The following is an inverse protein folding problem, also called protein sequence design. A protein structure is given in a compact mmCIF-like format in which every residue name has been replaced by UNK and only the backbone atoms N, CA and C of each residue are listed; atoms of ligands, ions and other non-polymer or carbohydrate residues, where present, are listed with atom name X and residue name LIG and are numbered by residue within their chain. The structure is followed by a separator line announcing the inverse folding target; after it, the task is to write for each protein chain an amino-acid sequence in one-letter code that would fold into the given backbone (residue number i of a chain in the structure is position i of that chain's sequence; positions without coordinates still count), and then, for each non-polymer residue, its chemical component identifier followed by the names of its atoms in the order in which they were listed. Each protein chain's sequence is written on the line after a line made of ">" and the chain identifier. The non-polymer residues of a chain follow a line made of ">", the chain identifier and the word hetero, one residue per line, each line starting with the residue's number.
data_IF_373443370769
#
_entry.id   IF_373443370769
#
_cell.length_a   1.000
_cell.length_b   1.000
_cell.length_c   1.000
_cell.angle_alpha   90.00
_cell.angle_beta   90.00
_cell.angle_gamma   90.00
#
_symmetry.space_group_name_H-M   'P 1'
#
loop_
_entity.id
_entity.type
_entity.pdbx_description
1 polymer ?
#
# COMPACT_ATOMS: atom_id res chain seq x y z
N UNK A 1 -15.93 -4.91 -2.47
CA UNK A 1 -16.67 -3.99 -2.93
C UNK A 1 -15.52 -3.41 -3.30
N UNK A 2 -15.42 -3.33 -4.74
CA UNK A 2 -14.35 -2.04 -5.51
C UNK A 2 -15.31 -0.84 -6.01
N UNK A 3 -14.66 0.34 -5.60
CA UNK A 3 -15.30 1.88 -6.06
C UNK A 3 -13.94 2.07 -7.53
N UNK A 4 -14.40 3.05 -7.88
CA UNK A 4 -13.37 3.86 -9.06
C UNK A 4 -12.07 4.64 -8.29
N UNK A 5 -11.14 4.14 -8.74
CA UNK A 5 -10.14 4.74 -8.52
C UNK A 5 -10.00 6.29 -8.59
N UNK A 6 -10.56 6.87 -9.31
CA UNK A 6 -10.68 8.12 -9.55
C UNK A 6 -11.04 8.87 -8.02
N UNK A 7 -12.21 8.26 -7.28
CA UNK A 7 -12.87 8.69 -5.85
C UNK A 7 -11.68 8.58 -4.90
N UNK A 8 -10.73 7.53 -4.89
CA UNK A 8 -9.53 7.53 -3.88
C UNK A 8 -8.85 9.09 -4.26
N UNK A 9 -8.53 9.21 -5.64
CA UNK A 9 -7.93 10.64 -5.51
C UNK A 9 -8.35 11.96 -5.38
N UNK A 10 -9.81 11.87 -4.44
CA UNK A 10 -9.78 13.12 -4.19
C UNK A 10 -10.01 12.89 -2.89
N UNK A 11 -9.37 12.20 -1.84
CA UNK A 11 -9.12 12.01 -0.42
C UNK A 11 -7.45 12.62 -0.53
N UNK A 12 -6.72 13.55 -1.24
CA UNK A 12 -5.78 14.46 -1.42
C UNK A 12 -4.29 12.98 -2.03
N UNK A 13 -3.27 14.10 -1.87
CA UNK A 13 -2.55 13.33 -2.30
C UNK A 13 -1.96 11.82 -2.26
N UNK A 14 -3.18 10.90 -3.05
CA UNK A 14 -2.49 9.50 -2.71
C UNK A 14 -1.45 8.86 -3.76
N UNK A 15 0.01 8.67 -2.84
CA UNK A 15 1.06 8.08 -3.62
C UNK A 15 1.06 6.58 -3.58
N UNK A 16 0.01 6.19 -3.01
CA UNK A 16 0.40 4.50 -3.74
C UNK A 16 -1.43 3.91 -3.70
N UNK A 17 -1.72 3.25 -4.94
CA UNK A 17 -3.04 2.37 -4.93
C UNK A 17 -2.73 1.22 -5.36
N UNK A 18 -2.77 -0.24 -4.57
CA UNK A 18 -2.98 -1.27 -4.98
C UNK A 18 -3.92 -1.74 -5.84
N UNK A 19 -4.33 -2.53 -6.59
CA UNK A 19 -5.59 -3.36 -7.27
C UNK A 19 -5.48 -4.77 -6.92
N UNK A 20 -6.33 -5.22 -6.26
CA UNK A 20 -5.84 -7.22 -5.93
C UNK A 20 -7.39 -7.92 -6.69
N UNK A 21 -7.43 -9.27 -7.45
CA UNK A 21 -8.03 -9.67 -7.85
C UNK A 21 -9.10 -10.83 -6.68
N UNK A 22 -8.59 -10.53 -5.48
CA UNK A 22 -9.01 -11.63 -4.73
C UNK A 22 -9.16 -10.46 -3.18
N UNK A 23 -9.78 -11.50 -2.29
CA UNK A 23 -9.58 -10.99 -0.49
C UNK A 23 -11.43 -10.03 -0.66
N UNK A 24 -11.75 -9.47 0.39
CA UNK A 24 -12.31 -9.46 0.93
C UNK A 24 -12.53 -8.31 1.89
N UNK A 25 -13.14 -8.01 3.03
CA UNK A 25 -13.14 -6.92 4.42
C UNK A 25 -11.66 -7.39 4.78
N UNK A 26 -11.22 -8.41 5.37
CA UNK A 26 -10.13 -8.60 6.32
C UNK A 26 -9.23 -9.15 5.09
N UNK A 27 -8.59 -8.10 4.81
CA UNK A 27 -7.65 -8.27 4.35
C UNK A 27 -5.68 -8.87 4.43
N UNK A 28 -6.16 -8.84 5.80
CA UNK A 28 -4.99 -9.51 6.26
C UNK A 28 -4.88 -10.91 6.86
N UNK A 29 -6.46 -11.60 6.64
CA UNK A 29 -6.27 -12.82 7.28
C UNK A 29 -7.07 -13.58 6.05
N UNK A 30 -7.89 -12.99 4.77
CA UNK A 30 -7.91 -13.43 3.64
C UNK A 30 -6.97 -13.30 2.47
N UNK A 31 -5.96 -12.23 2.78
CA UNK A 31 -4.66 -12.23 1.63
C UNK A 31 -3.27 -11.65 1.93
N UNK A 32 -3.21 -12.29 3.14
CA UNK A 32 -2.11 -11.54 4.22
C UNK A 32 -0.58 -11.06 3.52
N UNK A 33 -0.40 -12.06 2.21
CA UNK A 33 0.92 -12.44 1.51
C UNK A 33 0.40 -11.24 0.72
N UNK A 34 -0.51 -10.30 -0.02
CA UNK A 34 -1.12 -9.22 -0.69
C UNK A 34 -0.54 -7.89 -0.10
N UNK A 35 -1.51 -7.96 0.73
CA UNK A 35 -1.31 -6.90 1.92
C UNK A 35 -0.20 -6.58 2.43
N UNK A 36 0.60 -7.82 3.10
CA UNK A 36 1.72 -6.94 3.09
C UNK A 36 3.42 -7.11 1.91
N UNK A 37 2.96 -7.21 0.80
CA UNK A 37 3.22 -7.07 -0.27
C UNK A 37 3.32 -5.29 -0.70
N UNK A 38 2.41 -5.08 -0.58
CA UNK A 38 1.77 -3.68 -0.85
C UNK A 38 2.59 -2.81 -0.01
N UNK A 39 2.15 -3.07 1.67
CA UNK A 39 3.10 -2.49 2.50
C UNK A 39 4.32 -2.25 2.33
N UNK A 40 5.14 -3.60 1.47
CA UNK A 40 6.63 -3.38 1.48
C UNK A 40 6.83 -2.53 -0.16
N UNK A 41 5.94 -2.43 -0.99
CA UNK A 41 6.04 -1.63 -2.19
C UNK A 41 5.95 -0.01 -2.08
N UNK A 42 4.91 0.41 -0.86
CA UNK A 42 5.18 1.43 -0.19
C UNK A 42 5.98 2.12 0.52
N UNK A 43 6.52 1.64 1.60
CA UNK A 43 7.35 1.75 2.18
C UNK A 43 9.09 1.32 1.78
N UNK A 44 9.41 0.09 1.20
CA UNK A 44 10.37 0.07 1.06
C UNK A 44 11.53 0.29 0.03
N UNK A 45 12.67 0.24 0.10
CA UNK A 45 13.42 1.09 -0.59
C UNK A 45 13.11 1.65 -2.57
N UNK A 46 12.82 2.44 -2.28
CA UNK A 46 12.38 3.00 -4.20
C UNK A 46 11.16 3.42 -4.01
N UNK A 47 10.36 2.75 -2.77
CA UNK A 47 8.83 3.14 -2.90
C UNK A 47 8.34 4.71 -2.55
N UNK A 48 7.30 4.73 -3.02
CA UNK A 48 6.57 6.08 -3.41
C UNK A 48 6.76 6.49 -1.59
N UNK A 49 6.65 6.09 -0.28
CA UNK A 49 6.49 6.13 1.01
C UNK A 49 7.63 6.03 1.27
N UNK A 50 8.99 5.93 0.95
CA UNK A 50 10.33 5.42 1.18
C UNK A 50 10.78 7.13 2.37
N UNK A 51 11.36 6.76 3.34
CA UNK A 51 11.82 7.32 3.80
C UNK A 51 11.03 8.78 5.00
N UNK A 52 9.71 8.60 4.56
CA UNK A 52 8.82 9.01 5.65
C UNK A 52 9.59 9.29 6.73
N UNK A 53 9.87 8.19 7.65
CA UNK A 53 9.96 7.90 8.86
C UNK A 53 11.57 8.84 9.22
N UNK A 54 11.14 10.04 9.97
CA UNK A 54 12.96 10.51 10.19
C UNK A 54 13.67 9.44 10.72
N UNK A 55 15.26 9.31 10.29
CA UNK A 55 15.75 8.68 10.74
C UNK A 55 15.49 6.93 10.39
N UNK A 56 14.44 6.94 9.69
CA UNK A 56 14.90 5.66 9.32
C UNK A 56 14.32 5.12 7.66
N UNK A 57 15.87 4.92 7.61
CA UNK A 57 15.18 4.83 5.59
C UNK A 57 14.21 2.94 5.47
N UNK A 58 13.54 2.85 6.45
CA UNK A 58 13.02 1.89 5.93
C UNK A 58 13.24 0.33 6.13
N UNK A 59 12.88 -1.00 5.75
CA UNK A 59 13.85 -2.24 6.26
C UNK A 59 14.59 -2.37 4.76
N UNK A 60 15.44 -1.69 4.87
CA UNK A 60 17.23 -2.01 3.89
C UNK A 60 17.50 -3.53 4.09
N UNK A 61 16.86 -4.46 3.10
CA UNK A 61 17.79 -5.42 2.13
C UNK A 61 18.66 -5.96 2.36
#
# INVERSE_FOLDING_TARGET
>A
MRFPRLWSKTLGNVVFMGDHKKGGHFAAFEQPDLLANDLRKMFGIGGPAFGVVPGKSGYAK
#
